data_IF_278839089375
#
_entry.id   IF_278839089375
#
_cell.length_a   1.000
_cell.length_b   1.000
_cell.length_c   1.000
_cell.angle_alpha   90.00
_cell.angle_beta   90.00
_cell.angle_gamma   90.00
#
_symmetry.space_group_name_H-M   'P 1'
#
loop_
_entity.id
_entity.type
_entity.pdbx_description
1 polymer ?
#
# COMPACT_ATOMS: atom_id res chain seq x y z
N UNK A 1 -6.47 20.07 -20.64
CA UNK A 1 -6.45 20.01 -19.71
C UNK A 1 -5.89 19.91 -19.32
N UNK A 2 -6.15 20.10 -18.91
CA UNK A 2 -5.55 20.22 -18.05
C UNK A 2 -5.19 19.64 -17.46
N UNK A 3 -5.06 18.84 -17.58
CA UNK A 3 -4.26 18.02 -16.81
C UNK A 3 -3.29 18.22 -15.77
N UNK A 4 -2.61 19.85 -16.19
CA UNK A 4 -2.31 20.09 -15.50
C UNK A 4 -1.83 20.78 -14.46
N UNK A 5 -3.51 20.51 -14.24
CA UNK A 5 -3.58 20.88 -12.87
C UNK A 5 -3.87 20.15 -12.07
N UNK A 6 -3.66 18.90 -12.57
CA UNK A 6 -3.30 18.33 -11.43
C UNK A 6 -2.22 18.27 -10.59
N UNK A 7 -2.13 19.56 -10.21
CA UNK A 7 -1.49 19.76 -9.68
C UNK A 7 0.29 19.06 -9.58
N UNK A 8 0.77 18.89 -10.97
CA UNK A 8 1.72 18.47 -10.93
C UNK A 8 1.93 17.41 -10.91
N UNK A 9 1.54 16.34 -10.16
CA UNK A 9 1.20 14.97 -10.29
C UNK A 9 1.74 14.61 -11.73
N UNK A 10 2.69 13.39 -11.70
CA UNK A 10 3.09 13.14 -12.38
C UNK A 10 2.76 10.96 -12.72
N UNK A 11 2.94 11.08 -14.40
CA UNK A 11 1.49 9.67 -14.21
C UNK A 11 2.59 8.60 -13.57
N UNK A 12 4.41 8.70 -12.96
CA UNK A 12 4.81 7.86 -12.02
C UNK A 12 4.05 7.81 -10.72
N UNK A 13 4.09 8.99 -10.13
CA UNK A 13 3.41 9.61 -8.76
C UNK A 13 2.07 8.84 -9.09
N UNK A 14 1.30 8.90 -9.52
CA UNK A 14 0.11 8.32 -10.39
C UNK A 14 -0.04 6.95 -9.89
N UNK A 15 0.79 6.11 -10.98
CA UNK A 15 1.08 4.95 -10.60
C UNK A 15 1.30 4.32 -9.46
N UNK A 16 2.08 4.50 -9.01
CA UNK A 16 2.60 4.85 -7.55
C UNK A 16 1.46 4.59 -6.55
N UNK A 17 0.95 5.60 -6.22
CA UNK A 17 -0.38 5.78 -5.80
C UNK A 17 -1.63 4.93 -5.75
N UNK A 18 -1.66 4.32 -6.88
CA UNK A 18 -2.96 3.37 -7.71
C UNK A 18 -2.30 2.23 -6.89
N UNK A 19 -0.89 1.69 -7.34
CA UNK A 19 -0.37 0.33 -6.56
C UNK A 19 -0.36 0.45 -4.82
N UNK A 20 0.04 1.30 -4.41
CA UNK A 20 0.07 0.97 -2.81
C UNK A 20 -1.49 1.31 -2.33
N UNK A 21 -2.34 1.78 -3.12
CA UNK A 21 -3.98 1.73 -3.06
C UNK A 21 -4.16 0.42 -3.00
N UNK A 22 -3.82 -0.25 -4.09
CA UNK A 22 -4.13 -1.93 -4.28
C UNK A 22 -3.42 -2.96 -3.35
N UNK A 23 -2.23 -2.35 -2.90
CA UNK A 23 -1.55 -3.03 -1.95
C UNK A 23 -2.51 -2.85 -0.31
N UNK A 24 -2.92 -1.42 -0.08
CA UNK A 24 -2.99 -1.68 1.25
C UNK A 24 -4.48 -2.45 1.20
N UNK A 25 -5.36 -2.66 0.24
CA UNK A 25 -6.69 -3.53 0.00
C UNK A 25 -5.95 -5.10 0.40
N UNK A 26 -5.15 -5.15 -0.97
CA UNK A 26 -4.82 -7.10 -0.21
C UNK A 26 -4.24 -6.85 0.94
N UNK A 27 -3.62 -5.89 1.57
CA UNK A 27 -3.17 -6.39 3.34
C UNK A 27 -3.77 -6.82 3.67
N UNK A 28 -4.99 -5.58 3.84
CA UNK A 28 -6.69 -6.16 4.70
C UNK A 28 -7.32 -7.22 4.37
N UNK A 29 -7.54 -7.79 3.13
CA UNK A 29 -8.43 -8.52 2.93
C UNK A 29 -7.54 -10.15 2.22
N UNK A 30 -6.41 -10.22 2.70
CA UNK A 30 -5.76 -11.18 2.16
C UNK A 30 -4.45 -11.96 3.06
N UNK A 31 -4.36 -13.02 3.36
CA UNK A 31 -3.09 -13.64 4.26
C UNK A 31 -1.68 -13.26 3.24
N UNK A 32 -1.60 -12.92 2.02
CA UNK A 32 -0.73 -13.20 0.81
C UNK A 32 0.88 -12.51 1.64
N UNK A 33 1.58 -13.15 2.00
CA UNK A 33 3.09 -12.89 1.87
C UNK A 33 3.56 -11.23 1.23
N UNK A 34 4.03 -10.39 2.33
CA UNK A 34 4.24 -9.26 1.34
C UNK A 34 4.84 -9.17 0.13
N UNK A 35 5.88 -10.92 -0.23
CA UNK A 35 6.62 -10.23 -1.21
C UNK A 35 5.68 -10.39 -2.94
N UNK A 36 4.65 -11.32 -2.21
CA UNK A 36 3.58 -11.54 -3.21
C UNK A 36 2.80 -10.86 -3.43
N UNK A 37 2.54 -9.27 -2.30
CA UNK A 37 1.86 -8.56 -2.65
C UNK A 37 2.81 -7.37 -3.64
N UNK A 38 3.67 -7.61 -2.72
CA UNK A 38 4.75 -6.63 -3.96
C UNK A 38 4.58 -6.83 -5.84
N UNK A 39 4.70 -8.20 -5.69
CA UNK A 39 4.72 -8.62 -6.89
C UNK A 39 3.43 -8.48 -7.80
N UNK A 40 1.95 -8.62 -7.36
CA UNK A 40 1.18 -8.57 -7.64
C UNK A 40 0.75 -7.20 -8.29
N UNK A 41 1.19 -6.28 -7.05
CA UNK A 41 0.52 -4.89 -7.39
C UNK A 41 1.55 -3.76 -8.08
N UNK A 42 2.73 -5.02 -8.55
CA UNK A 42 3.77 -4.50 -9.91
C UNK A 42 5.19 -3.80 -9.40
N UNK A 43 5.42 -3.49 -8.68
CA UNK A 43 6.48 -3.67 -8.15
C UNK A 43 7.61 -4.89 -8.51
N UNK A 44 8.90 -4.43 -8.46
CA UNK A 44 10.49 -5.04 -9.16
C UNK A 44 10.31 -5.66 -8.09
N UNK A 45 10.28 -5.36 -6.79
CA UNK A 45 11.07 -6.37 -6.02
C UNK A 45 10.40 -5.85 -3.96
N UNK A 46 10.38 -6.37 -3.31
CA UNK A 46 9.87 -6.70 -2.34
C UNK A 46 10.28 -5.45 -1.31
N UNK A 47 11.99 -4.94 -1.60
CA UNK A 47 12.23 -3.93 -0.74
C UNK A 47 12.30 -2.74 -1.24
N UNK A 48 11.85 -2.75 -2.40
CA UNK A 48 11.46 -1.47 -3.24
C UNK A 48 10.20 -0.97 -2.86
N UNK A 49 9.40 -1.88 -2.92
CA UNK A 49 7.82 -2.04 -2.23
C UNK A 49 7.70 -1.31 -1.17
N UNK A 50 8.34 -2.11 0.04
CA UNK A 50 8.35 -1.72 1.29
C UNK A 50 8.94 0.13 1.43
N UNK A 51 9.93 0.10 0.70
CA UNK A 51 10.23 1.45 1.12
C UNK A 51 9.45 2.38 0.23
N UNK A 52 8.66 2.22 -0.83
CA UNK A 52 7.29 3.21 -1.10
C UNK A 52 6.55 3.17 -0.22
N UNK A 53 6.02 1.75 0.38
CA UNK A 53 4.55 2.08 0.82
C UNK A 53 4.82 2.80 2.37
N UNK A 54 6.20 2.71 3.07
CA UNK A 54 6.63 3.47 4.04
C UNK A 54 6.50 4.16 3.82
N UNK A 55 6.94 5.27 2.77
CA UNK A 55 6.79 6.54 2.19
C UNK A 55 5.62 6.75 2.28
N UNK A 56 4.81 6.32 1.37
CA UNK A 56 3.29 6.53 1.32
C UNK A 56 2.07 6.55 2.38
N UNK A 57 3.05 5.70 3.35
CA UNK A 57 1.17 5.50 4.11
C UNK A 57 2.24 5.65 5.51
N UNK A 58 3.54 5.97 6.10
CA UNK A 58 3.91 6.17 7.02
C UNK A 58 4.55 5.01 7.93
N UNK A 59 3.96 3.76 7.09
CA UNK A 59 4.05 2.42 8.17
C UNK A 59 4.61 1.31 6.94
N UNK A 60 5.24 0.13 7.38
CA UNK A 60 6.00 -0.38 6.41
C UNK A 60 4.67 -1.54 6.65
N UNK A 61 4.95 -2.18 4.97
CA UNK A 61 3.11 -3.29 5.12
C UNK A 61 3.23 -4.24 6.20
N UNK A 62 4.28 -4.81 7.13
CA UNK A 62 4.05 -5.64 8.07
C UNK A 62 2.80 -4.94 9.21
N UNK A 63 3.51 -3.44 9.36
CA UNK A 63 3.21 -2.98 10.07
C UNK A 63 1.43 -2.17 9.96
N UNK A 64 1.52 -2.13 9.01
CA UNK A 64 0.10 -1.45 8.37
C UNK A 64 -0.94 -3.07 8.38
N UNK A 65 -0.15 -4.13 8.03
CA UNK A 65 -1.22 -5.54 8.55
C UNK A 65 -1.19 -5.54 9.60
N UNK A 66 -0.59 -5.52 10.54
CA UNK A 66 -0.63 -5.65 11.76
C UNK A 66 -1.83 -4.30 12.50
N UNK A 67 -1.51 -3.35 12.06
CA UNK A 67 -2.47 -2.18 12.71
C UNK A 67 -3.86 -2.62 12.61
N UNK A 68 -3.74 -3.24 11.14
CA UNK A 68 -5.73 -3.71 11.19
C UNK A 68 -5.70 -4.66 11.72
N UNK A 69 -5.05 -5.50 11.63
CA UNK A 69 -5.21 -6.92 12.67
C UNK A 69 -5.91 -6.46 13.91
N UNK A 70 -5.01 -5.44 14.79
CA UNK A 70 -5.42 -4.96 15.79
C UNK A 70 -6.59 -4.41 16.17
N UNK A 71 -6.91 -3.33 15.03
CA UNK A 71 -7.93 -2.53 14.88
C UNK A 71 -9.71 -3.73 14.92
N UNK A 72 -8.85 -5.14 14.64
CA UNK A 72 -9.97 -5.71 14.17
C UNK A 72 -10.87 -6.29 15.94
N UNK A 73 -9.49 -6.94 16.27
CA UNK A 73 -9.51 -7.28 17.86
C UNK A 73 -9.89 -6.82 18.41
N UNK A 74 -9.64 -5.08 18.32
CA UNK A 74 -10.14 -4.62 19.79
C UNK A 74 -11.87 -4.51 19.67
N UNK A 75 -12.12 -4.13 18.20
CA UNK A 75 -13.35 -4.07 17.40
C UNK A 75 -14.51 -5.15 18.20
N UNK A 76 -13.46 -6.46 18.20
CA UNK A 76 -13.87 -7.77 18.49
C UNK A 76 -14.46 -8.01 19.98
N UNK A 77 -13.41 -7.47 20.45
CA UNK A 77 -13.56 -7.05 21.80
C UNK A 77 -15.04 -7.02 22.77
N UNK A 78 -15.22 -5.78 22.11
CA UNK A 78 -15.94 -4.96 22.65
C UNK A 78 -17.42 -5.10 22.11
#
# INVERSE_FOLDING_TARGET
>A
MHLKNYKGVSPINYLIEKRISEAKHLLGTTNFPIAKIASVVGFSSQSYFSQVFRKETGLSPNKYRKSMDSQNEAGGLI
#
